data_IF_407873045910
#
_entry.id   IF_407873045910
#
_cell.length_a   1.000
_cell.length_b   1.000
_cell.length_c   1.000
_cell.angle_alpha   90.00
_cell.angle_beta   90.00
_cell.angle_gamma   90.00
#
_symmetry.space_group_name_H-M   'P 1'
#
loop_
_entity.id
_entity.type
_entity.pdbx_description
1 polymer ?
#
# COMPACT_ATOMS: atom_id res chain seq x y z
N UNK A 1 -7.01 -2.96 1.11
CA UNK A 1 -6.77 -3.41 2.34
C UNK A 1 -7.74 -2.48 3.19
N UNK A 2 -7.45 -2.60 4.41
CA UNK A 2 -8.57 -2.10 5.66
C UNK A 2 -7.55 -1.72 6.56
N UNK A 3 -8.14 -0.55 7.16
CA UNK A 3 -7.00 0.23 8.68
C UNK A 3 -7.13 -0.82 9.92
N UNK A 4 -6.12 -0.98 10.36
CA UNK A 4 -6.03 -1.71 11.69
C UNK A 4 -5.94 -3.62 11.43
N UNK A 5 -6.01 -4.12 10.10
CA UNK A 5 -6.26 -4.86 9.67
C UNK A 5 -4.69 -6.06 9.44
N UNK A 6 -4.52 -6.87 9.75
CA UNK A 6 -3.19 -7.42 9.75
C UNK A 6 -3.21 -8.37 8.56
N UNK A 7 -2.64 -8.48 7.39
CA UNK A 7 -2.54 -9.74 6.23
C UNK A 7 -1.75 -10.45 6.64
N UNK A 8 -1.48 -11.89 6.22
CA UNK A 8 -0.53 -12.69 6.38
C UNK A 8 -0.52 -13.72 5.38
N UNK A 9 0.75 -14.57 5.31
CA UNK A 9 0.78 -15.32 4.58
C UNK A 9 0.92 -14.94 2.97
N UNK A 10 1.43 -13.62 2.68
CA UNK A 10 0.83 -12.57 1.41
C UNK A 10 1.98 -12.83 0.74
N UNK A 11 1.31 -12.84 -0.90
CA UNK A 11 2.49 -12.86 -1.89
C UNK A 11 2.29 -11.40 -2.95
N UNK A 12 3.09 -10.73 -3.06
CA UNK A 12 2.86 -9.68 -3.56
C UNK A 12 3.21 -10.04 -5.10
N UNK A 13 1.86 -9.86 -6.11
CA UNK A 13 1.99 -10.40 -7.59
C UNK A 13 2.71 -9.52 -8.32
N UNK A 14 2.07 -8.00 -8.67
CA UNK A 14 2.45 -6.69 -8.91
C UNK A 14 2.97 -5.63 -8.06
N UNK A 15 3.52 -5.05 -8.76
CA UNK A 15 4.15 -3.67 -7.56
C UNK A 15 4.45 -2.94 -9.27
N UNK A 16 3.61 -1.19 -9.05
CA UNK A 16 3.87 -0.30 -10.23
C UNK A 16 3.82 1.12 -9.06
N UNK A 17 4.94 1.69 -9.87
CA UNK A 17 5.42 2.97 -8.78
C UNK A 17 6.05 3.73 -10.40
N UNK A 18 4.84 5.42 -9.47
CA UNK A 18 4.62 6.62 -10.66
C UNK A 18 5.46 7.61 -9.71
N UNK A 19 5.91 8.35 -10.64
CA UNK A 19 5.99 10.11 -9.50
C UNK A 19 5.35 10.73 -10.27
N UNK A 20 4.77 11.61 -8.95
CA UNK A 20 4.05 12.50 -9.16
C UNK A 20 4.70 13.81 -8.49
N UNK A 21 4.74 14.58 -8.75
CA UNK A 21 5.50 15.59 -9.00
C UNK A 21 6.47 15.19 -7.89
N UNK A 22 6.72 16.01 -6.25
CA UNK A 22 7.46 15.57 -5.41
C UNK A 22 7.32 14.22 -4.52
N UNK A 23 6.31 13.32 -5.08
CA UNK A 23 5.93 12.15 -4.41
C UNK A 23 5.95 10.93 -5.22
N UNK A 24 5.48 9.90 -4.86
CA UNK A 24 5.25 9.08 -5.74
C UNK A 24 3.92 8.36 -5.50
N UNK A 25 3.02 7.69 -6.38
CA UNK A 25 1.97 7.07 -6.56
C UNK A 25 2.70 5.44 -6.58
N UNK A 26 2.24 4.49 -5.33
CA UNK A 26 2.48 2.92 -5.55
C UNK A 26 1.34 2.26 -5.47
N UNK A 27 1.02 1.55 -6.98
CA UNK A 27 -0.21 0.70 -6.82
C UNK A 27 0.58 -0.91 -6.98
N UNK A 28 0.21 -1.65 -5.93
CA UNK A 28 0.46 -3.35 -5.82
C UNK A 28 -0.66 -4.45 -5.82
N UNK A 29 -0.85 -5.03 -6.26
CA UNK A 29 -1.54 -6.28 -5.80
C UNK A 29 -0.98 -7.75 -4.97
N UNK A 30 -1.71 -7.84 -3.94
CA UNK A 30 -1.31 -9.53 -3.24
C UNK A 30 -2.03 -10.21 -3.12
N UNK A 31 -1.89 -11.64 -2.71
CA UNK A 31 -2.53 -12.15 -2.55
C UNK A 31 -2.52 -12.55 -1.04
N UNK A 32 -3.59 -12.80 0.00
CA UNK A 32 -3.65 -13.23 1.11
C UNK A 32 -4.73 -14.25 1.78
N UNK A 33 -4.65 -15.21 2.18
CA UNK A 33 -5.61 -16.46 2.36
C UNK A 33 -6.36 -16.68 1.07
N UNK A 34 -5.57 -16.57 0.05
CA UNK A 34 -6.37 -17.03 -1.23
C UNK A 34 -6.87 -16.33 -1.73
N UNK A 35 -7.01 -14.80 -1.46
CA UNK A 35 -7.75 -13.62 -2.07
C UNK A 35 -6.56 -12.91 -2.89
N UNK A 36 -7.35 -12.17 -4.23
CA UNK A 36 -6.56 -11.30 -4.40
C UNK A 36 -7.12 -9.50 -3.83
N UNK A 37 -5.98 -9.00 -3.23
CA UNK A 37 -5.85 -7.85 -2.76
C UNK A 37 -5.14 -6.70 -4.19
N UNK A 38 -6.14 -5.76 -3.93
CA UNK A 38 -5.24 -4.53 -4.76
C UNK A 38 -5.43 -2.93 -3.51
N UNK A 39 -4.12 -2.34 -3.62
CA UNK A 39 -3.46 -1.19 -3.12
C UNK A 39 -3.44 -0.20 -3.89
N UNK A 40 -4.12 1.01 -3.53
CA UNK A 40 -3.45 2.55 -4.04
C UNK A 40 -2.66 3.13 -3.14
N UNK A 41 -1.80 3.45 -3.27
CA UNK A 41 -1.00 4.39 -2.45
C UNK A 41 -0.57 6.14 -3.03
N UNK A 42 -1.19 6.98 -2.47
CA UNK A 42 -0.16 8.54 -3.04
C UNK A 42 0.24 9.30 -1.94
N UNK A 43 1.43 9.67 -2.39
CA UNK A 43 2.05 10.73 -1.47
C UNK A 43 2.92 10.02 -0.42
N UNK A 44 3.62 8.93 -0.87
CA UNK A 44 4.96 8.45 -1.01
C UNK A 44 5.69 9.48 -1.21
N UNK A 45 6.58 9.23 -0.30
CA UNK A 45 8.42 10.08 -0.50
C UNK A 45 9.21 9.29 -0.31
N UNK A 46 9.38 8.57 0.10
CA UNK A 46 10.61 7.57 0.28
C UNK A 46 10.22 5.87 -1.04
N UNK A 47 10.80 5.64 -1.90
CA UNK A 47 10.39 4.60 -2.88
C UNK A 47 11.68 3.28 -2.68
N UNK A 48 12.65 3.74 -2.04
CA UNK A 48 13.87 2.99 -1.76
C UNK A 48 13.73 1.73 -1.72
N UNK A 49 12.89 1.60 -0.14
CA UNK A 49 12.78 0.14 0.07
C UNK A 49 11.31 -0.61 -0.42
N UNK A 50 10.48 -0.26 -1.90
CA UNK A 50 9.18 -0.80 -2.01
C UNK A 50 9.56 -2.18 -2.52
N UNK A 51 11.09 -2.51 -3.42
CA UNK A 51 11.08 -3.98 -3.45
C UNK A 51 10.86 -4.96 -1.97
N UNK A 52 10.87 -4.24 -0.76
CA UNK A 52 10.65 -5.14 0.28
C UNK A 52 9.25 -5.86 0.28
N UNK A 53 8.63 -5.53 -0.32
CA UNK A 53 6.63 -5.15 -0.27
C UNK A 53 6.38 -7.22 -0.94
N UNK A 54 7.97 -7.57 -1.80
CA UNK A 54 7.77 -8.89 -2.63
C UNK A 54 8.34 -9.88 -1.53
N UNK A 55 9.23 -9.45 -0.52
CA UNK A 55 9.67 -10.41 0.51
C UNK A 55 8.59 -10.28 1.37
N UNK A 56 7.67 -9.64 1.94
CA UNK A 56 7.02 -9.39 2.97
C UNK A 56 6.12 -10.52 3.09
N UNK A 57 6.45 -10.86 4.11
CA UNK A 57 5.26 -12.48 5.08
C UNK A 57 4.08 -11.54 5.32
N UNK A 58 3.84 -10.28 6.03
CA UNK A 58 3.17 -10.20 6.47
C UNK A 58 2.92 -8.22 6.21
N UNK A 59 1.58 -7.59 6.05
CA UNK A 59 1.69 -6.23 5.63
C UNK A 59 -0.08 -5.94 6.29
N UNK A 60 0.13 -4.61 6.72
CA UNK A 60 -0.82 -3.67 7.19
C UNK A 60 -1.10 -2.53 6.98
N UNK A 61 -2.08 -1.78 7.51
CA UNK A 61 -2.29 -0.29 7.17
C UNK A 61 -2.73 0.32 8.47
N UNK A 62 -2.06 1.41 8.83
CA UNK A 62 -2.64 1.95 10.23
C UNK A 62 -1.94 3.58 9.99
N UNK A 63 -3.11 4.21 10.85
CA UNK A 63 -3.06 5.60 10.66
C UNK A 63 -1.91 6.25 11.86
N UNK A 64 -1.00 7.36 10.68
CA UNK A 64 -0.07 7.97 11.81
C UNK A 64 -0.73 8.89 13.20
N UNK A 65 0.32 8.27 14.44
CA UNK A 65 -0.32 8.58 15.19
C UNK A 65 -0.06 10.15 15.56
N UNK A 66 0.75 10.79 14.78
CA UNK A 66 0.98 12.11 14.79
C UNK A 66 -0.11 13.19 13.79
N UNK A 67 -0.76 13.91 14.39
CA UNK A 67 -1.33 15.22 13.99
C UNK A 67 -0.98 16.03 13.11
N UNK A 68 0.36 16.56 13.88
CA UNK A 68 1.19 17.57 13.24
C UNK A 68 1.99 17.21 12.11
N UNK A 69 2.09 16.26 11.51
CA UNK A 69 2.76 15.46 10.23
C UNK A 69 2.04 16.42 9.25
N UNK A 70 2.72 16.74 8.39
CA UNK A 70 2.39 17.85 7.52
C UNK A 70 1.86 16.94 6.06
N UNK A 71 2.90 15.63 6.03
CA UNK A 71 2.64 14.82 5.29
C UNK A 71 2.76 13.03 5.84
N UNK A 72 2.10 12.05 5.28
CA UNK A 72 2.45 11.11 5.77
C UNK A 72 1.36 10.50 6.85
N UNK A 73 -0.07 10.62 6.65
CA UNK A 73 -1.28 10.15 7.11
C UNK A 73 -1.35 9.38 7.83
N UNK A 74 -0.85 8.25 6.87
CA UNK A 74 -0.94 6.80 6.95
C UNK A 74 0.62 6.02 6.87
N UNK A 75 0.56 4.73 7.32
CA UNK A 75 1.81 3.49 7.51
C UNK A 75 1.42 2.64 6.69
N UNK A 76 2.18 2.26 5.98
CA UNK A 76 1.99 0.79 5.45
C UNK A 76 3.20 0.45 6.11
N UNK A 77 3.19 -1.04 7.01
CA UNK A 77 4.14 -1.75 7.40
C UNK A 77 4.35 -3.10 6.84
N UNK A 78 5.25 -3.32 6.67
CA UNK A 78 5.67 -4.76 6.06
C UNK A 78 6.99 -5.24 7.26
N UNK A 79 6.80 -6.89 7.42
CA UNK A 79 7.19 -7.72 8.39
C UNK A 79 8.10 -8.84 7.27
N UNK A 80 8.87 -9.22 7.28
CA UNK A 80 9.59 -10.35 7.20
C UNK A 80 10.67 -10.85 8.35
N UNK A 81 11.99 -10.42 7.78
CA UNK A 81 13.38 -10.56 8.72
C UNK A 81 13.19 -9.55 9.38
N UNK A 82 13.07 -7.94 8.60
CA UNK A 82 13.19 -6.76 9.48
C UNK A 82 11.64 -6.52 9.29
N UNK A 83 11.68 -5.20 10.08
CA UNK A 83 10.37 -4.38 10.58
C UNK A 83 10.37 -3.41 8.87
N UNK A 84 10.07 -2.60 8.28
CA UNK A 84 9.96 -1.83 7.15
C UNK A 84 8.43 -1.01 7.15
N UNK A 85 9.09 0.86 7.31
CA UNK A 85 7.33 1.32 7.11
C UNK A 85 7.45 1.89 5.60
N UNK A 86 6.66 2.46 5.07
CA UNK A 86 6.02 3.59 4.32
C UNK A 86 5.06 4.44 4.94
N UNK A 87 5.51 5.67 5.04
CA UNK A 87 4.47 6.96 5.02
C UNK A 87 3.88 7.12 4.04
N UNK A 88 2.45 7.50 3.86
CA UNK A 88 1.50 8.12 2.52
C UNK A 88 0.21 8.74 3.05
N UNK A 89 -0.39 9.58 2.31
CA UNK A 89 -0.89 10.28 2.37
C UNK A 89 -2.04 9.85 2.41
N UNK A 90 -2.76 9.26 1.40
CA UNK A 90 -4.06 8.84 1.19
C UNK A 90 -3.48 7.37 0.61
N UNK A 91 -4.97 6.59 1.35
CA UNK A 91 -4.83 5.18 0.36
C UNK A 91 -6.35 5.43 -0.75
N UNK A 92 -5.97 5.42 -1.91
CA UNK A 92 -6.80 5.41 -2.87
C UNK A 92 -8.10 4.55 -3.34
N UNK A 93 -9.27 4.45 -3.21
CA UNK A 93 -9.77 3.39 -3.64
C UNK A 93 -9.57 2.78 -4.57
N UNK A 94 -9.48 1.28 -4.68
CA UNK A 94 -9.45 0.52 -5.94
C UNK A 94 -10.86 0.90 -6.66
N UNK A 95 -10.97 0.83 -8.21
CA UNK A 95 -11.53 1.17 -9.10
C UNK A 95 -12.34 -0.51 -9.27
N UNK A 96 -13.49 -0.11 -8.29
CA UNK A 96 -14.48 -1.16 -8.72
C UNK A 96 -14.71 -1.11 -10.13
N UNK A 97 -14.76 -2.36 -11.03
CA UNK A 97 -14.62 -2.33 -12.31
C UNK A 97 -16.10 -1.40 -12.72
N UNK A 98 -16.11 -0.33 -12.94
CA UNK A 98 -17.16 0.18 -13.60
C UNK A 98 -16.83 0.03 -15.02
N UNK A 99 -16.54 -0.96 -15.85
CA UNK A 99 -16.94 -0.98 -17.04
C UNK A 99 -17.79 -1.80 -17.32
N UNK A 100 -19.47 -1.66 -17.33
CA UNK A 100 -20.69 -2.36 -17.33
C UNK A 100 -21.80 -1.74 -17.51
N UNK A 101 -22.20 -1.11 -18.17
CA UNK A 101 -23.13 -0.52 -18.71
C UNK A 101 -22.80 0.76 -19.15
N UNK A 102 -22.05 0.85 -20.49
CA UNK A 102 -23.04 2.30 -21.19
C UNK A 102 -24.05 1.56 -22.61
N UNK A 103 -24.93 2.34 -22.82
CA UNK A 103 -25.88 1.35 -23.66
C UNK A 103 -25.74 1.07 -25.34
#
# INVERSE_FOLDING_TARGET
MELGKVYQDICVTALQVERCGDSFAVHFTFIAEGQPHEVRLSGVQQCDALGELFNAERLWLEAAEDPQQEFGRYLLGLSHESHTAFYFDRLLPCPSSAYGQEA
#
